data_IF_255650740617
#
_entry.id   IF_255650740617
#
_cell.length_a   1.000
_cell.length_b   1.000
_cell.length_c   1.000
_cell.angle_alpha   90.00
_cell.angle_beta   90.00
_cell.angle_gamma   90.00
#
_symmetry.space_group_name_H-M   'P 1'
#
loop_
_entity.id
_entity.type
_entity.pdbx_description
1 polymer ?
#
# COMPACT_ATOMS: atom_id res chain seq x y z
N UNK A 1 55.23 -21.37 3.67
CA UNK A 1 53.80 -20.51 3.86
C UNK A 1 53.16 -21.62 4.21
N UNK A 2 52.32 -21.23 5.45
CA UNK A 2 51.20 -22.15 5.86
C UNK A 2 50.06 -21.87 4.86
N UNK A 3 49.56 -23.18 4.09
CA UNK A 3 48.58 -23.01 2.81
C UNK A 3 47.01 -22.11 3.34
N UNK A 4 46.87 -22.91 5.22
CA UNK A 4 45.53 -22.40 5.73
C UNK A 4 45.48 -21.22 5.92
N UNK A 5 46.60 -20.58 6.60
CA UNK A 5 46.76 -18.87 7.10
C UNK A 5 46.37 -18.19 5.78
N UNK A 6 46.86 -18.23 4.24
CA UNK A 6 46.94 -17.82 3.41
C UNK A 6 44.94 -17.59 2.71
N UNK A 7 44.75 -19.34 3.20
CA UNK A 7 43.17 -19.19 2.74
C UNK A 7 42.29 -18.46 3.88
N UNK A 8 42.57 -18.45 4.88
CA UNK A 8 42.14 -18.35 5.96
C UNK A 8 41.86 -16.26 5.65
N UNK A 9 43.06 -15.84 5.60
CA UNK A 9 43.39 -14.54 5.13
C UNK A 9 42.46 -13.77 3.97
N UNK A 10 42.32 -14.78 2.98
CA UNK A 10 42.18 -14.10 1.42
C UNK A 10 40.12 -14.24 2.01
N UNK A 11 39.59 -15.54 2.87
CA UNK A 11 38.29 -15.16 3.10
C UNK A 11 37.70 -14.11 4.04
N UNK A 12 38.92 -13.82 4.92
CA UNK A 12 38.51 -12.57 5.71
C UNK A 12 38.39 -11.45 5.06
N UNK A 13 39.47 -10.96 4.20
CA UNK A 13 39.78 -9.87 3.34
C UNK A 13 38.49 -9.85 2.28
N UNK A 14 37.90 -10.92 1.85
CA UNK A 14 36.52 -11.63 0.68
C UNK A 14 35.14 -10.60 1.67
N UNK A 15 35.04 -11.58 3.17
CA UNK A 15 33.90 -11.24 3.84
C UNK A 15 33.67 -9.60 4.19
N UNK A 16 34.98 -8.98 4.18
CA UNK A 16 35.21 -7.33 5.01
C UNK A 16 35.00 -6.46 3.85
N UNK A 17 35.37 -6.84 2.73
CA UNK A 17 35.53 -6.31 1.78
C UNK A 17 33.81 -6.23 0.94
N UNK A 18 32.70 -7.18 1.27
CA UNK A 18 31.57 -7.78 0.52
C UNK A 18 30.93 -6.82 1.55
N UNK A 19 31.62 -6.49 2.83
CA UNK A 19 30.41 -6.21 4.03
C UNK A 19 30.71 -4.65 3.74
N UNK A 20 32.03 -4.20 3.37
CA UNK A 20 32.13 -2.46 3.25
C UNK A 20 30.98 -2.83 2.08
N UNK A 21 31.56 -3.21 0.60
CA UNK A 21 30.68 -2.63 -0.20
C UNK A 21 29.14 -2.78 -0.21
N UNK A 22 28.56 -3.61 0.41
CA UNK A 22 27.15 -3.88 0.53
C UNK A 22 26.74 -2.25 1.47
N UNK A 23 27.44 -2.07 2.60
CA UNK A 23 27.27 -0.92 2.91
C UNK A 23 27.54 0.21 2.15
N UNK A 24 28.51 0.15 1.29
CA UNK A 24 28.86 1.47 0.53
C UNK A 24 27.30 1.62 -0.64
N UNK A 25 27.29 0.40 -0.68
CA UNK A 25 25.91 0.57 -2.08
C UNK A 25 24.68 0.79 -1.15
N UNK A 26 24.44 0.50 -0.23
CA UNK A 26 23.32 0.76 0.65
C UNK A 26 23.34 2.76 1.08
N UNK A 27 24.40 2.99 1.46
CA UNK A 27 24.78 4.58 1.51
C UNK A 27 24.89 5.35 0.32
N UNK A 28 25.31 4.92 -1.02
CA UNK A 28 24.53 5.44 -2.35
C UNK A 28 23.54 5.53 -2.44
N UNK A 29 22.81 4.93 -2.75
CA UNK A 29 20.98 4.35 -2.89
C UNK A 29 20.80 5.59 -1.60
N UNK A 30 21.11 5.77 -0.21
CA UNK A 30 20.53 6.65 0.06
C UNK A 30 20.44 8.16 0.38
N UNK A 31 21.75 8.35 0.16
CA UNK A 31 22.24 9.80 0.14
C UNK A 31 22.90 10.91 -0.96
N UNK A 32 22.36 9.35 -2.18
CA UNK A 32 22.96 10.71 -3.03
C UNK A 32 24.23 11.14 -3.53
N UNK A 33 25.24 11.77 -2.73
CA UNK A 33 26.26 12.18 -2.73
C UNK A 33 27.16 11.95 -3.13
N UNK A 34 28.22 12.82 -4.01
CA UNK A 34 29.51 12.73 -4.63
C UNK A 34 30.49 11.43 -2.89
N UNK A 35 30.23 11.97 -2.07
CA UNK A 35 31.18 11.18 -1.15
C UNK A 35 30.84 9.72 -1.18
N UNK A 36 29.47 9.46 -1.04
CA UNK A 36 29.05 8.08 -1.36
C UNK A 36 29.86 7.05 -2.07
N UNK A 37 30.00 8.08 -3.29
CA UNK A 37 30.72 7.28 -4.48
C UNK A 37 32.40 7.42 -4.01
N UNK A 38 32.70 8.35 -3.85
CA UNK A 38 33.80 7.95 -3.39
C UNK A 38 34.68 6.55 -2.04
N UNK A 39 33.40 6.55 -1.07
CA UNK A 39 33.51 5.65 0.01
C UNK A 39 33.32 4.16 -0.80
N UNK A 40 32.47 3.91 -1.99
CA UNK A 40 32.06 2.90 -2.76
C UNK A 40 33.92 2.80 -3.04
N UNK A 41 34.42 3.73 -4.06
CA UNK A 41 35.04 3.12 -4.94
C UNK A 41 36.64 3.10 -4.10
N UNK A 42 36.47 3.59 -2.76
CA UNK A 42 37.30 3.26 -1.96
C UNK A 42 37.87 1.69 -1.43
N UNK A 43 36.46 1.04 -0.86
CA UNK A 43 35.62 -0.25 -1.04
C UNK A 43 36.07 -1.29 -1.75
N UNK A 44 36.41 -1.12 -3.09
CA UNK A 44 37.07 -1.22 -4.44
C UNK A 44 38.12 -1.82 -4.76
N UNK A 45 39.40 -0.76 -4.04
CA UNK A 45 40.32 -0.71 -4.26
C UNK A 45 41.02 -1.70 -2.65
N UNK A 46 40.10 -1.95 -1.85
CA UNK A 46 40.33 -2.58 -0.79
C UNK A 46 40.32 -4.20 -1.14
N UNK A 47 38.83 -4.08 -1.66
CA UNK A 47 38.54 -5.53 -1.86
C UNK A 47 39.55 -6.34 -3.22
N UNK A 48 40.02 -5.30 -3.81
CA UNK A 48 41.14 -5.49 -5.30
C UNK A 48 42.57 -6.00 -4.44
N UNK A 49 42.88 -5.33 -3.43
CA UNK A 49 44.23 -4.74 -2.79
C UNK A 49 44.62 -6.02 -1.81
N UNK A 50 43.23 -6.25 -1.12
CA UNK A 50 43.03 -7.54 0.15
C UNK A 50 43.43 -8.80 -0.32
N UNK A 51 43.00 -9.56 -1.72
CA UNK A 51 43.93 -11.01 -1.95
C UNK A 51 44.85 -10.93 -2.76
N UNK A 52 45.42 -9.53 -3.32
CA UNK A 52 46.76 -9.31 -3.86
C UNK A 52 47.70 -9.43 -2.64
N UNK A 53 47.83 -8.81 -1.68
CA UNK A 53 48.27 -8.65 -0.29
C UNK A 53 48.72 -10.12 -0.21
N UNK A 54 47.15 -10.76 0.21
CA UNK A 54 47.37 -11.49 1.31
C UNK A 54 48.01 -12.98 0.77
N UNK A 55 48.13 -12.71 -0.93
CA UNK A 55 49.10 -13.96 -1.30
C UNK A 55 50.37 -13.19 -2.56
N UNK A 56 51.09 -13.08 -1.70
CA UNK A 56 52.57 -11.97 -1.92
C UNK A 56 52.53 -11.45 -3.54
N UNK A 57 51.20 -11.17 -3.71
CA UNK A 57 51.17 -11.15 -5.58
C UNK A 57 51.17 -12.35 -6.45
N UNK A 58 50.93 -12.89 -5.89
CA UNK A 58 50.58 -14.28 -6.61
C UNK A 58 49.83 -14.17 -8.41
N UNK A 59 50.39 -13.85 -9.08
CA UNK A 59 49.62 -13.72 -10.56
C UNK A 59 47.89 -14.20 -10.63
N UNK A 60 47.49 -15.22 -10.13
CA UNK A 60 46.28 -15.87 -9.94
C UNK A 60 45.02 -15.07 -9.12
N UNK A 61 46.01 -13.98 -8.52
CA UNK A 61 45.47 -13.16 -7.33
C UNK A 61 44.44 -12.19 -7.70
N UNK A 62 45.31 -11.60 -9.05
CA UNK A 62 45.07 -10.35 -9.75
C UNK A 62 43.71 -10.79 -10.52
N UNK A 63 43.72 -11.88 -10.73
CA UNK A 63 42.67 -12.26 -11.64
C UNK A 63 41.33 -12.05 -10.69
N UNK A 64 41.52 -13.25 -9.39
CA UNK A 64 40.37 -13.23 -8.22
C UNK A 64 39.74 -12.01 -7.99
N UNK A 65 40.85 -10.63 -7.42
CA UNK A 65 40.57 -9.55 -7.25
C UNK A 65 39.99 -8.83 -8.52
N UNK A 66 40.15 -8.69 -9.55
CA UNK A 66 39.36 -8.28 -10.67
C UNK A 66 38.01 -8.79 -10.98
N UNK A 67 37.62 -9.82 -10.84
CA UNK A 67 36.02 -10.89 -11.01
C UNK A 67 35.24 -9.86 -9.99
N UNK A 68 35.77 -9.80 -8.78
CA UNK A 68 35.28 -9.26 -7.53
C UNK A 68 35.05 -7.59 -7.67
N UNK A 69 35.99 -7.02 -8.51
CA UNK A 69 35.26 -5.50 -8.98
C UNK A 69 34.36 -5.84 -9.78
N UNK A 70 34.25 -6.34 -10.75
CA UNK A 70 33.46 -6.54 -12.02
C UNK A 70 32.00 -6.81 -11.43
N UNK A 71 31.98 -7.76 -10.55
CA UNK A 71 30.78 -8.28 -9.83
C UNK A 71 29.94 -7.56 -9.10
N UNK A 72 30.72 -6.49 -8.18
CA UNK A 72 30.38 -5.38 -7.44
C UNK A 72 30.20 -4.38 -8.54
N UNK A 73 30.88 -3.62 -9.61
CA UNK A 73 30.11 -2.74 -10.36
C UNK A 73 29.52 -3.12 -11.25
N UNK A 74 29.26 -4.39 -11.77
CA UNK A 74 27.42 -5.03 -11.69
C UNK A 74 26.85 -4.79 -11.36
N UNK A 75 26.31 -5.18 -9.85
CA UNK A 75 25.65 -5.01 -8.29
C UNK A 75 25.36 -3.26 -9.09
N UNK A 76 26.14 -2.67 -8.29
CA UNK A 76 26.00 -1.71 -8.31
C UNK A 76 24.97 -0.59 -9.84
N UNK A 77 25.66 -1.06 -10.92
CA UNK A 77 24.67 -1.00 -11.91
C UNK A 77 23.44 -1.51 -11.95
N UNK A 78 23.37 -2.31 -11.73
CA UNK A 78 21.70 -3.22 -11.21
C UNK A 78 21.17 -2.54 -10.76
N UNK A 79 21.81 -1.84 -9.81
CA UNK A 79 20.55 -1.31 -8.70
C UNK A 79 20.50 0.42 -9.28
N UNK A 80 21.36 0.97 -9.82
CA UNK A 80 21.41 2.44 -10.56
C UNK A 80 20.06 1.90 -11.62
N UNK A 81 20.16 1.42 -12.67
CA UNK A 81 19.20 0.82 -13.67
C UNK A 81 17.84 0.28 -13.42
N UNK A 82 17.94 0.11 -11.90
CA UNK A 82 16.81 -0.53 -11.19
C UNK A 82 15.97 0.71 -10.67
N UNK A 83 16.77 1.95 -10.06
CA UNK A 83 16.20 2.87 -9.85
C UNK A 83 15.95 3.90 -10.67
N UNK A 84 16.86 4.14 -11.53
CA UNK A 84 16.25 4.86 -12.76
C UNK A 84 14.81 4.38 -13.96
N UNK A 85 14.96 3.31 -13.74
CA UNK A 85 13.74 2.46 -14.44
C UNK A 85 12.55 2.47 -13.47
N UNK A 86 12.67 2.37 -12.31
CA UNK A 86 11.34 2.85 -10.88
C UNK A 86 11.41 4.08 -10.73
N UNK A 87 11.96 5.00 -11.08
CA UNK A 87 11.88 6.60 -11.26
C UNK A 87 11.17 7.00 -12.76
N UNK A 88 11.53 6.35 -13.65
CA UNK A 88 11.16 6.21 -15.27
C UNK A 88 9.48 5.90 -15.19
N UNK A 89 9.63 4.75 -14.59
CA UNK A 89 8.07 4.54 -14.60
C UNK A 89 7.26 5.34 -13.86
N UNK A 90 7.85 5.77 -12.75
CA UNK A 90 7.25 6.97 -11.84
C UNK A 90 6.59 7.87 -12.99
N UNK A 91 7.60 8.47 -13.43
CA UNK A 91 7.34 9.56 -13.83
C UNK A 91 6.46 9.78 -15.13
N UNK A 92 6.37 8.35 -15.92
CA UNK A 92 5.74 8.01 -16.86
C UNK A 92 4.14 7.86 -16.41
N UNK A 93 3.77 7.37 -14.87
CA UNK A 93 2.46 7.39 -14.02
C UNK A 93 2.00 9.01 -14.09
N UNK A 94 3.19 9.21 -13.61
CA UNK A 94 2.36 10.83 -13.39
C UNK A 94 2.31 11.33 -14.67
N UNK A 95 2.71 11.14 -15.83
CA UNK A 95 2.38 11.84 -17.10
C UNK A 95 1.31 11.47 -17.54
N UNK A 96 0.97 10.37 -17.07
CA UNK A 96 -0.10 9.64 -17.83
C UNK A 96 -1.35 9.87 -16.75
N UNK A 97 -1.47 10.48 -15.75
CA UNK A 97 -2.00 10.78 -14.93
C UNK A 97 -2.60 12.20 -15.23
N UNK A 98 -2.10 13.16 -15.77
CA UNK A 98 -2.52 14.49 -16.30
C UNK A 98 -2.02 14.46 -17.70
N UNK A 99 -2.35 14.41 -19.15
CA UNK A 99 -2.02 14.65 -20.06
C UNK A 99 -1.82 16.10 -20.03
N UNK A 100 -2.73 17.21 -19.60
CA UNK A 100 -3.18 18.27 -19.83
C UNK A 100 -2.61 19.62 -18.62
N UNK A 101 -2.45 19.34 -17.55
CA UNK A 101 -2.81 20.18 -16.15
C UNK A 101 -1.82 20.01 -14.96
N UNK A 102 -1.25 21.25 -14.66
CA UNK A 102 -0.30 21.37 -13.69
C UNK A 102 -0.02 20.92 -13.13
N UNK A 103 1.20 20.11 -12.27
CA UNK A 103 1.59 20.14 -10.80
C UNK A 103 0.96 20.44 -9.78
N UNK A 104 0.57 21.38 -9.67
CA UNK A 104 0.30 22.69 -9.36
C UNK A 104 -0.50 22.20 -7.72
N UNK A 105 -1.61 20.87 -7.63
CA UNK A 105 -2.14 20.63 -6.61
C UNK A 105 -0.87 19.75 -5.93
N UNK A 106 -0.34 18.72 -6.93
CA UNK A 106 0.64 17.69 -5.60
C UNK A 106 1.80 18.79 -5.90
N UNK A 107 2.06 19.40 -6.01
CA UNK A 107 3.23 20.52 -5.59
C UNK A 107 2.95 20.98 -4.30
N UNK A 108 1.78 21.57 -4.32
CA UNK A 108 1.05 22.42 -3.20
C UNK A 108 0.82 21.54 -2.18
N UNK A 109 0.96 20.24 -2.18
CA UNK A 109 0.88 18.86 -1.18
C UNK A 109 2.26 18.70 -0.85
N UNK A 110 2.87 18.66 -1.86
CA UNK A 110 4.40 18.35 -1.01
C UNK A 110 5.24 19.73 -0.44
N UNK A 111 4.82 20.84 -1.02
CA UNK A 111 5.32 22.02 -0.43
C UNK A 111 4.66 22.91 1.38
N UNK A 112 3.68 21.75 1.44
CA UNK A 112 2.95 22.48 2.84
C UNK A 112 3.11 21.26 3.88
N UNK A 113 3.94 22.18 4.64
CA UNK A 113 4.49 21.69 6.04
C UNK A 113 3.35 21.38 7.48
N UNK A 114 2.02 21.88 6.85
CA UNK A 114 0.42 21.55 8.39
C UNK A 114 -0.21 20.60 7.50
N UNK A 115 -0.26 20.28 9.10
CA UNK A 115 -1.84 19.68 8.83
C UNK A 115 -2.65 20.14 8.61
N UNK A 116 -3.78 20.27 7.62
CA UNK A 116 -4.75 21.20 7.73
C UNK A 116 -5.89 19.74 6.95
N UNK A 117 -7.05 19.51 7.75
CA UNK A 117 -8.37 18.80 7.25
C UNK A 117 -8.51 19.42 5.61
N UNK A 118 -8.64 20.14 5.48
CA UNK A 118 -8.62 21.01 4.21
C UNK A 118 -7.95 20.10 3.00
N UNK A 119 -6.53 19.06 3.48
CA UNK A 119 -5.28 18.78 2.74
C UNK A 119 -6.04 17.14 2.24
N UNK A 120 -6.63 16.75 2.89
CA UNK A 120 -7.25 15.49 2.89
C UNK A 120 -8.49 15.63 2.24
N UNK A 121 -9.06 16.29 2.09
CA UNK A 121 -10.58 16.88 1.45
C UNK A 121 -10.44 16.79 -0.06
N UNK A 122 -8.76 17.46 -0.34
CA UNK A 122 -8.23 18.14 -1.76
C UNK A 122 -7.54 16.69 -2.35
N UNK A 123 -6.91 15.90 -1.50
CA UNK A 123 -6.20 14.73 -2.08
C UNK A 123 -7.75 13.56 -2.07
N UNK A 124 -8.80 13.59 -1.77
CA UNK A 124 -9.55 12.73 -2.10
C UNK A 124 -10.51 12.95 -3.08
N UNK A 125 -10.97 14.56 -3.16
CA UNK A 125 -11.31 15.04 -4.69
C UNK A 125 -10.32 15.31 -5.61
N UNK A 126 -8.87 15.00 -5.49
CA UNK A 126 -8.56 14.74 -6.38
C UNK A 126 -8.38 13.68 -6.90
N UNK A 127 -8.16 12.42 -6.02
CA UNK A 127 -8.56 10.82 -6.49
C UNK A 127 -9.47 10.11 -7.20
N UNK A 128 -10.64 10.97 -6.64
CA UNK A 128 -12.05 11.04 -7.56
C UNK A 128 -12.47 11.86 -8.69
N UNK A 129 -11.62 12.54 -8.93
CA UNK A 129 -12.01 13.62 -9.77
C UNK A 129 -11.73 12.53 -11.47
N UNK A 130 -12.62 12.85 -12.42
CA UNK A 130 -12.58 12.35 -13.10
C UNK A 130 -12.92 10.31 -13.47
N UNK A 131 -12.83 10.47 -12.20
CA UNK A 131 -13.40 8.50 -11.89
C UNK A 131 -14.54 7.98 -12.49
N UNK A 132 -14.27 7.33 -13.98
CA UNK A 132 -15.52 6.77 -14.43
C UNK A 132 -15.72 5.33 -14.03
N UNK A 133 -17.14 4.81 -13.83
CA UNK A 133 -17.30 3.76 -13.30
C UNK A 133 -16.68 2.10 -14.49
N UNK A 134 -16.70 2.37 -15.72
CA UNK A 134 -16.00 2.21 -17.13
C UNK A 134 -14.55 2.02 -16.91
N UNK A 135 -13.74 2.26 -15.91
CA UNK A 135 -12.45 2.91 -15.43
C UNK A 135 -11.58 2.97 -14.33
N UNK A 136 -12.50 2.34 -13.69
CA UNK A 136 -11.71 1.65 -11.65
C UNK A 136 -10.42 1.45 -12.21
N UNK A 137 -9.46 0.97 -13.19
CA UNK A 137 -8.61 0.83 -13.01
C UNK A 137 -7.52 2.33 -13.37
N UNK A 138 -8.41 3.49 -13.42
CA UNK A 138 -7.33 4.65 -13.25
C UNK A 138 -7.95 4.80 -12.12
N UNK A 139 -8.41 4.80 -11.43
CA UNK A 139 -8.20 5.16 -9.82
C UNK A 139 -7.14 4.43 -9.34
N UNK A 140 -6.57 3.08 -9.47
CA UNK A 140 -5.71 2.59 -8.91
C UNK A 140 -4.55 3.36 -9.01
N UNK A 141 -4.70 3.92 -10.30
CA UNK A 141 -2.82 4.72 -10.67
C UNK A 141 -2.71 5.76 -9.76
N UNK A 142 -3.65 6.57 -9.65
CA UNK A 142 -3.92 7.71 -8.53
C UNK A 142 -3.41 7.36 -7.27
N UNK A 143 -3.47 6.06 -6.73
CA UNK A 143 -2.46 5.34 -5.46
C UNK A 143 -1.09 6.06 -5.59
N UNK A 144 -0.43 6.48 -6.88
CA UNK A 144 1.15 7.24 -6.80
C UNK A 144 0.95 8.30 -5.64
N UNK A 145 -0.31 9.51 -6.19
CA UNK A 145 -0.36 10.55 -4.94
C UNK A 145 0.22 10.64 -3.53
N UNK A 146 -0.09 9.04 -3.20
CA UNK A 146 0.22 8.47 -1.60
C UNK A 146 1.66 8.51 -1.37
N UNK A 147 2.71 8.88 -2.36
CA UNK A 147 3.77 9.16 -2.40
C UNK A 147 4.36 10.43 -1.98
N UNK A 148 3.43 11.39 -2.46
CA UNK A 148 3.86 13.04 -1.82
C UNK A 148 3.16 13.52 -0.41
N UNK A 149 2.30 12.06 0.02
CA UNK A 149 1.60 12.59 1.50
C UNK A 149 2.96 12.18 2.59
N UNK A 150 2.65 13.31 3.42
CA UNK A 150 3.57 13.03 4.75
C UNK A 150 3.94 11.54 5.09
N UNK A 151 4.75 10.91 5.68
CA UNK A 151 4.95 9.52 6.13
C UNK A 151 3.75 9.49 7.18
N UNK A 152 3.57 10.67 8.11
CA UNK A 152 2.65 10.29 9.48
C UNK A 152 1.26 10.23 9.20
N UNK A 153 1.22 11.09 8.22
CA UNK A 153 -0.69 10.85 7.53
C UNK A 153 -0.49 9.82 6.78
N UNK A 154 0.45 9.23 6.03
CA UNK A 154 0.15 8.47 4.91
C UNK A 154 -0.70 7.11 5.34
N UNK A 155 -0.66 7.21 6.65
CA UNK A 155 -1.77 5.87 7.09
C UNK A 155 -3.25 6.07 7.15
N UNK A 156 -3.32 7.49 7.05
CA UNK A 156 -5.20 7.57 7.03
C UNK A 156 -5.51 7.74 5.68
N UNK A 157 -4.56 8.24 4.82
CA UNK A 157 -4.22 7.94 3.56
C UNK A 157 -4.74 7.06 2.48
N UNK A 158 -3.85 5.93 3.30
CA UNK A 158 -3.78 4.82 2.49
C UNK A 158 -4.91 3.35 2.75
N UNK A 159 -5.11 3.99 4.23
CA UNK A 159 -6.42 3.24 4.46
C UNK A 159 -7.86 3.50 3.78
N UNK A 160 -8.14 5.38 3.95
CA UNK A 160 -9.39 5.58 2.90
C UNK A 160 -8.99 5.38 1.40
N UNK A 161 -7.68 5.00 0.91
CA UNK A 161 -7.66 4.61 -0.64
C UNK A 161 -8.25 3.60 -0.65
N UNK A 162 -7.52 2.09 -0.09
CA UNK A 162 -8.05 1.19 0.25
C UNK A 162 -8.70 0.65 0.60
N UNK A 163 -9.77 1.42 1.30
CA UNK A 163 -11.06 1.26 1.70
C UNK A 163 -12.04 1.85 0.03
N UNK A 164 -11.86 2.62 -0.03
CA UNK A 164 -12.39 3.07 -1.87
C UNK A 164 -12.28 2.17 -3.13
N UNK A 165 -10.81 1.53 -3.01
CA UNK A 165 -10.48 0.68 -3.83
C UNK A 165 -11.36 -0.84 -4.03
N UNK A 166 -11.71 -1.22 -2.29
CA UNK A 166 -12.23 -2.46 -2.22
C UNK A 166 -13.85 -1.87 -2.23
N UNK A 167 -14.74 -1.20 -2.00
CA UNK A 167 -16.25 -1.05 -2.56
C UNK A 167 -16.15 -0.54 -3.73
N UNK A 168 -15.17 0.16 -4.42
CA UNK A 168 -15.43 -0.03 -6.18
C UNK A 168 -15.35 -1.19 -6.48
N UNK A 169 -14.18 -2.35 -5.95
CA UNK A 169 -14.02 -3.49 -6.53
C UNK A 169 -15.30 -4.48 -6.55
N UNK A 170 -15.98 -3.97 -5.47
CA UNK A 170 -17.26 -5.35 -4.87
C UNK A 170 -18.46 -4.49 -6.09
N UNK A 171 -18.54 -3.02 -6.14
CA UNK A 171 -19.54 -2.67 -6.91
C UNK A 171 -19.38 -3.14 -8.58
N UNK A 172 -18.09 -3.33 -8.24
CA UNK A 172 -18.19 -3.98 -10.03
C UNK A 172 -17.65 -5.74 -10.15
N UNK A 173 -17.77 -6.61 -8.95
CA UNK A 173 -18.21 -7.60 -8.70
C UNK A 173 -19.25 -8.47 -9.25
N UNK A 174 -19.20 -9.51 -9.63
CA UNK A 174 -20.71 -10.07 -10.39
C UNK A 174 -21.72 -10.81 -9.25
N UNK A 175 -21.24 -10.90 -7.98
CA UNK A 175 -22.04 -11.50 -7.01
C UNK A 175 -23.08 -10.03 -6.38
N UNK A 176 -24.24 -10.67 -6.55
CA UNK A 176 -25.73 -9.49 -6.16
C UNK A 176 -25.34 -9.15 -4.55
N UNK A 177 -24.95 -10.01 -3.89
CA UNK A 177 -24.77 -10.13 -2.56
C UNK A 177 -24.22 -8.84 -1.95
N UNK A 178 -22.30 -9.17 -3.20
CA UNK A 178 -22.03 -8.51 -2.92
C UNK A 178 -22.01 -6.62 -3.17
N UNK A 179 -22.56 -6.33 -4.67
CA UNK A 179 -23.23 -5.06 -4.82
C UNK A 179 -23.67 -4.32 -4.01
N UNK A 180 -25.09 -5.45 -3.18
CA UNK A 180 -25.62 -4.74 -2.28
C UNK A 180 -24.77 -4.08 -0.91
N UNK A 181 -24.13 -4.67 -0.66
CA UNK A 181 -23.69 -4.84 0.62
C UNK A 181 -22.69 -3.70 0.43
N UNK A 182 -21.92 -3.23 -0.47
CA UNK A 182 -21.19 -2.52 -1.25
C UNK A 182 -21.83 -1.05 -1.10
N UNK A 183 -22.80 -0.97 -2.15
CA UNK A 183 -24.10 -0.02 -2.35
C UNK A 183 -24.38 0.29 -0.85
N UNK A 184 -24.35 -0.26 -0.04
CA UNK A 184 -25.24 -0.28 1.70
C UNK A 184 -24.09 0.61 2.41
N UNK A 185 -23.31 0.14 2.46
CA UNK A 185 -21.60 0.42 2.60
C UNK A 185 -21.63 2.02 2.40
N UNK A 186 -21.25 2.06 1.06
CA UNK A 186 -21.04 3.53 0.43
C UNK A 186 -22.05 4.58 1.21
N UNK A 187 -23.77 4.56 1.29
CA UNK A 187 -24.54 5.26 1.75
C UNK A 187 -24.48 5.60 3.13
N UNK A 188 -23.47 4.60 3.92
CA UNK A 188 -23.52 4.51 5.17
C UNK A 188 -22.34 5.44 5.82
N UNK A 189 -21.30 5.19 4.86
CA UNK A 189 -19.82 5.70 5.72
C UNK A 189 -19.44 6.83 4.98
N UNK A 190 -20.01 7.20 3.51
CA UNK A 190 -19.85 8.89 2.77
C UNK A 190 -18.17 8.61 2.86
N UNK A 191 -17.80 7.39 1.86
CA UNK A 191 -16.50 7.03 1.38
C UNK A 191 -16.10 7.84 0.41
N UNK A 192 -17.29 7.96 -0.46
CA UNK A 192 -17.27 8.41 -2.11
C UNK A 192 -17.66 9.79 -1.96
N UNK A 193 -17.29 10.61 -3.01
CA UNK A 193 -18.10 11.78 -3.99
C UNK A 193 -19.72 11.25 -3.57
N UNK A 194 -20.66 12.37 -3.80
CA UNK A 194 -21.58 11.76 -3.82
C UNK A 194 -22.53 11.55 -5.37
N UNK A 195 -21.67 12.61 -6.33
CA UNK A 195 -21.91 12.10 -7.50
C UNK A 195 -21.73 10.55 -8.15
N UNK A 196 -20.09 10.09 -7.56
CA UNK A 196 -20.02 8.88 -7.50
C UNK A 196 -21.19 7.68 -6.83
N UNK A 197 -21.51 8.04 -5.50
CA UNK A 197 -22.25 6.94 -4.61
C UNK A 197 -23.49 6.95 -5.62
N UNK A 198 -24.08 8.08 -6.26
CA UNK A 198 -25.21 7.93 -6.88
C UNK A 198 -25.14 6.86 -8.44
N UNK A 199 -24.24 6.95 -8.89
CA UNK A 199 -23.71 6.36 -10.67
C UNK A 199 -23.57 4.72 -9.75
N UNK A 200 -22.59 5.05 -8.78
CA UNK A 200 -22.52 3.64 -8.38
C UNK A 200 -24.13 2.57 -8.24
N UNK A 201 -24.68 3.76 -7.38
CA UNK A 201 -26.13 3.15 -6.97
C UNK A 201 -27.00 3.08 -7.93
N UNK A 202 -26.97 4.06 -9.68
CA UNK A 202 -27.81 3.32 -10.13
C UNK A 202 -27.05 2.19 -11.21
N UNK A 203 -25.95 1.91 -11.39
CA UNK A 203 -25.19 1.06 -12.08
C UNK A 203 -25.11 -0.10 -11.19
N UNK A 204 -25.31 -0.43 -9.91
CA UNK A 204 -25.88 -1.78 -9.03
C UNK A 204 -27.18 -1.69 -9.46
N UNK A 205 -28.32 -1.11 -9.59
CA UNK A 205 -29.60 -1.56 -9.77
C UNK A 205 -29.78 -2.15 -11.38
N UNK A 206 -28.99 -1.46 -11.96
CA UNK A 206 -28.71 -1.98 -13.17
C UNK A 206 -28.64 -3.52 -13.62
N UNK A 207 -27.58 -3.56 -12.59
CA UNK A 207 -26.97 -5.30 -11.94
C UNK A 207 -27.73 -6.42 -11.87
N UNK A 208 -28.35 -5.74 -10.70
CA UNK A 208 -29.55 -7.12 -9.65
C UNK A 208 -30.66 -7.52 -9.99
N UNK A 209 -31.33 -8.35 -9.84
CA UNK A 209 -32.36 -9.00 -10.17
C UNK A 209 -33.23 -7.44 -9.77
N UNK A 210 -34.66 -7.56 -10.72
CA UNK A 210 -35.70 -6.83 -10.20
C UNK A 210 -36.17 -6.77 -8.82
N UNK A 211 -36.47 -7.86 -7.84
CA UNK A 211 -36.83 -8.16 -6.36
C UNK A 211 -35.77 -7.74 -5.63
N UNK A 212 -34.45 -7.98 -5.96
CA UNK A 212 -33.08 -7.23 -4.83
C UNK A 212 -32.98 -5.52 -5.18
N UNK A 213 -33.28 -5.75 -6.69
CA UNK A 213 -33.09 -3.68 -6.67
C UNK A 213 -34.24 -3.36 -6.08
N UNK A 214 -35.64 -3.60 -5.94
CA UNK A 214 -36.53 -2.94 -5.08
C UNK A 214 -36.10 -3.16 -3.65
N UNK A 215 -35.94 -4.10 -3.49
CA UNK A 215 -35.05 -4.02 -1.61
C UNK A 215 -33.86 -2.83 -1.45
N UNK A 216 -33.14 -2.98 -2.16
CA UNK A 216 -31.82 -2.05 -2.05
C UNK A 216 -32.91 -0.35 -2.18
N UNK A 217 -33.39 -0.16 -3.02
CA UNK A 217 -34.36 1.13 -3.27
C UNK A 217 -35.10 1.36 -1.53
N UNK A 218 -35.64 0.33 -1.23
CA UNK A 218 -36.89 0.84 -0.57
C UNK A 218 -35.52 0.69 1.13
N UNK A 219 -34.58 0.37 1.58
CA UNK A 219 -33.76 0.36 2.34
C UNK A 219 -32.79 1.54 2.11
N UNK A 220 -32.37 2.24 1.03
CA UNK A 220 -31.92 3.27 0.75
C UNK A 220 -33.08 4.62 0.94
N UNK A 221 -34.16 4.34 0.66
CA UNK A 221 -35.52 5.52 0.83
C UNK A 221 -35.37 5.54 2.32
N UNK A 222 -35.31 4.40 3.22
CA UNK A 222 -35.60 4.56 4.77
C UNK A 222 -34.65 4.92 5.74
N UNK A 223 -33.85 5.12 5.20
CA UNK A 223 -32.24 5.49 5.51
C UNK A 223 -32.60 7.09 5.27
N UNK A 224 -32.47 7.30 3.79
CA UNK A 224 -31.87 8.68 3.38
C UNK A 224 -33.14 9.53 2.51
N UNK A 225 -34.18 9.08 2.77
CA UNK A 225 -35.33 9.67 2.75
C UNK A 225 -35.69 11.69 2.27
N UNK A 226 -34.26 11.86 3.08
CA UNK A 226 -34.46 13.49 2.42
C UNK A 226 -33.35 13.69 1.87
N UNK A 227 -32.97 12.60 1.30
CA UNK A 227 -31.59 13.19 -0.01
C UNK A 227 -32.40 13.38 -1.45
N UNK A 228 -32.22 14.89 -2.07
CA UNK A 228 -33.39 15.06 -3.00
C UNK A 228 -33.47 13.96 -3.92
N UNK A 229 -32.10 13.86 -4.40
CA UNK A 229 -31.37 12.78 -5.28
C UNK A 229 -32.70 11.41 -5.08
N UNK A 230 -32.52 11.13 -4.02
CA UNK A 230 -33.11 9.87 -3.72
C UNK A 230 -34.87 9.73 -3.99
N UNK A 231 -35.21 10.30 -3.38
CA UNK A 231 -36.53 11.12 -3.87
C UNK A 231 -36.59 10.83 -5.54
N UNK A 232 -36.21 11.79 -5.96
CA UNK A 232 -36.24 12.07 -8.08
C UNK A 232 -35.84 11.03 -8.48
N UNK A 233 -35.08 10.32 -8.20
CA UNK A 233 -34.64 9.08 -8.94
C UNK A 233 -34.75 7.21 -8.46
N UNK A 234 -34.70 7.56 -7.30
CA UNK A 234 -35.54 6.21 -7.21
C UNK A 234 -36.73 5.93 -7.45
N UNK A 235 -36.91 4.37 -7.74
CA UNK A 235 -38.81 4.40 -8.04
C UNK A 235 -39.27 3.78 -5.78
N UNK A 236 -40.77 4.86 -6.42
CA UNK A 236 -41.25 4.51 -5.38
C UNK A 236 -41.67 3.05 -4.90
N UNK A 237 -41.56 2.83 -3.56
CA UNK A 237 -42.39 1.46 -3.29
C UNK A 237 -43.62 1.52 -3.71
N UNK A 238 -44.21 0.66 -4.34
CA UNK A 238 -45.66 0.28 -4.81
C UNK A 238 -46.24 1.00 -3.16
N UNK A 239 -47.58 1.73 -3.33
CA UNK A 239 -48.50 2.09 -2.36
C UNK A 239 -49.16 0.97 -2.20
N UNK A 240 -49.46 0.63 -1.33
CA UNK A 240 -50.32 -0.82 -1.00
C UNK A 240 -51.29 -0.57 -1.38
N UNK A 241 -52.49 0.66 -1.77
CA UNK A 241 -53.36 1.28 -2.21
C UNK A 241 -53.50 0.30 -3.65
N UNK A 242 -52.75 0.09 -4.16
CA UNK A 242 -52.50 -0.03 -5.62
C UNK A 242 -52.57 -1.66 -6.03
N UNK A 243 -52.52 -2.42 -4.75
CA UNK A 243 -52.58 -3.79 -5.39
C UNK A 243 -53.57 -4.78 -5.09
N UNK A 244 -54.07 -5.69 -6.23
CA UNK A 244 -55.29 -6.21 -5.99
C UNK A 244 -55.69 -7.31 -4.77
N UNK A 245 -56.07 -6.79 -3.82
CA UNK A 245 -56.58 -7.00 -2.41
C UNK A 245 -56.62 -9.19 -2.50
N UNK A 246 -56.43 -9.81 -3.23
CA UNK A 246 -56.45 -11.71 -2.96
C UNK A 246 -54.89 -11.80 -2.92
N UNK A 247 -53.81 -11.15 -3.26
CA UNK A 247 -52.55 -11.73 -2.62
C UNK A 247 -52.09 -11.67 -1.34
N UNK A 248 -52.34 -10.78 -0.14
CA UNK A 248 -51.85 -10.49 1.20
C UNK A 248 -52.61 -11.42 1.79
N UNK A 249 -53.61 -11.74 1.21
CA UNK A 249 -55.05 -13.09 2.15
C UNK A 249 -54.19 -14.33 1.86
N UNK A 250 -53.47 -14.79 0.27
CA UNK A 250 -53.12 -15.91 0.74
C UNK A 250 -51.32 -15.76 1.07
N UNK A 251 -50.86 -15.01 1.02
CA UNK A 251 -49.48 -14.81 1.86
C UNK A 251 -49.59 -14.77 3.41
N UNK A 252 -50.67 -14.33 3.97
CA UNK A 252 -50.86 -14.66 5.36
C UNK A 252 -51.12 -15.92 5.89
N UNK A 253 -51.88 -17.20 5.13
CA UNK A 253 -52.41 -18.02 4.86
C UNK A 253 -50.84 -18.95 5.58
N UNK A 254 -50.13 -18.87 4.52
CA UNK A 254 -48.66 -19.70 4.71
C UNK A 254 -47.66 -18.75 5.36
N UNK A 255 -48.41 -18.14 5.77
CA UNK A 255 -46.63 -17.45 6.88
C UNK A 255 -46.95 -17.78 8.27
N UNK A 256 -48.67 -18.05 8.78
CA UNK A 256 -48.72 -18.52 10.21
C UNK A 256 -48.32 -20.14 10.34
N UNK A 257 -47.96 -20.91 9.58
CA UNK A 257 -47.56 -22.59 9.73
C UNK A 257 -46.17 -22.70 9.31
N UNK A 258 -45.36 -21.64 9.22
CA UNK A 258 -43.76 -21.86 9.22
C UNK A 258 -43.42 -21.37 10.64
N UNK A 259 -43.04 -22.21 11.85
CA UNK A 259 -42.36 -21.95 12.74
C UNK A 259 -41.09 -19.85 12.62
N UNK A 260 -40.92 -19.67 13.36
CA UNK A 260 -40.14 -18.51 13.17
C UNK A 260 -38.93 -18.76 12.66
N UNK A 261 -38.49 -18.44 12.01
CA UNK A 261 -36.99 -18.72 11.43
C UNK A 261 -36.10 -17.80 11.78
N UNK A 262 -35.34 -18.55 12.67
CA UNK A 262 -34.82 -17.31 13.85
C UNK A 262 -33.89 -16.43 12.75
N UNK A 263 -34.47 -15.02 13.29
CA UNK A 263 -34.56 -13.91 12.60
C UNK A 263 -32.71 -13.67 12.23
N UNK A 264 -32.32 -13.88 11.46
CA UNK A 264 -31.12 -14.04 10.85
C UNK A 264 -30.29 -12.83 11.34
N UNK A 265 -29.59 -13.29 12.83
CA UNK A 265 -29.09 -12.40 13.68
C UNK A 265 -28.63 -11.21 12.65
N UNK A 266 -29.57 -10.00 13.10
CA UNK A 266 -29.27 -9.01 12.58
C UNK A 266 -27.97 -8.05 12.11
N UNK A 267 -27.47 -8.83 10.26
CA UNK A 267 -26.39 -8.91 10.12
C UNK A 267 -25.50 -7.93 10.34
N UNK A 268 -24.33 -7.71 11.24
CA UNK A 268 -23.72 -6.93 11.59
C UNK A 268 -23.44 -6.24 9.96
N UNK A 269 -23.50 -4.95 10.11
CA UNK A 269 -23.71 -4.03 8.79
C UNK A 269 -22.09 -4.41 8.26
N UNK A 270 -22.18 -4.23 6.93
CA UNK A 270 -21.14 -4.73 5.88
C UNK A 270 -19.87 -4.36 6.59
N UNK A 271 -19.13 -4.77 7.06
CA UNK A 271 -18.07 -4.81 7.66
C UNK A 271 -17.13 -4.73 6.67
N UNK A 272 -15.65 -3.80 6.22
CA UNK A 272 -15.16 -3.78 5.66
C UNK A 272 -13.79 -4.88 5.79
N UNK A 273 -13.94 -4.88 7.28
CA UNK A 273 -13.02 -6.54 7.95
C UNK A 273 -13.27 -7.53 7.11
N UNK A 274 -14.26 -8.06 6.38
CA UNK A 274 -14.91 -9.09 5.34
C UNK A 274 -13.96 -8.96 4.04
N UNK A 275 -13.88 -7.73 3.53
CA UNK A 275 -13.33 -7.34 2.51
C UNK A 275 -11.79 -7.56 2.68
N UNK A 276 -10.84 -7.05 3.72
CA UNK A 276 -9.80 -6.90 4.57
C UNK A 276 -9.53 -7.20 5.56
N UNK A 277 -8.81 -8.48 5.33
CA UNK A 277 -8.45 -9.32 6.78
C UNK A 277 -7.03 -8.57 7.48
N UNK A 278 -7.00 -8.14 8.40
CA UNK A 278 -5.81 -7.75 9.34
C UNK A 278 -5.20 -9.05 9.62
N UNK A 279 -3.84 -9.48 8.87
CA UNK A 279 -3.12 -10.54 9.40
C UNK A 279 -1.55 -9.71 8.87
N UNK A 280 -0.90 -11.18 9.12
CA UNK A 280 0.58 -11.08 8.61
C UNK A 280 0.95 -11.54 6.88
N UNK A 281 0.17 -11.22 6.24
CA UNK A 281 0.40 -11.45 4.51
C UNK A 281 0.70 -10.12 4.17
N UNK A 282 1.10 -10.36 2.76
CA UNK A 282 1.72 -9.67 1.89
C UNK A 282 1.17 -8.10 1.58
N UNK A 283 1.61 -7.35 1.49
CA UNK A 283 1.09 -5.96 1.48
C UNK A 283 1.27 -5.15 0.78
N UNK A 284 0.60 -4.31 -0.11
CA UNK A 284 0.83 -3.33 -0.91
C UNK A 284 1.88 -2.55 -0.16
N UNK A 285 3.29 -2.43 -0.82
CA UNK A 285 4.27 -1.08 -0.18
C UNK A 285 3.54 0.37 -0.77
N UNK A 286 2.95 0.45 -1.53
CA UNK A 286 1.79 1.92 -2.13
C UNK A 286 0.81 2.38 -1.46
N UNK A 287 -0.14 1.50 -1.46
CA UNK A 287 -0.98 1.50 -0.79
C UNK A 287 -1.91 0.86 -0.02
N UNK A 288 -1.18 -0.21 0.30
CA UNK A 288 -1.47 -0.78 1.90
C UNK A 288 -2.43 -1.63 1.99
N UNK A 289 -2.75 -2.47 0.48
CA UNK A 289 -3.80 -2.95 0.37
C UNK A 289 -3.09 -4.89 0.52
N UNK A 290 -4.10 -5.57 0.98
CA UNK A 290 -3.99 -6.68 1.25
C UNK A 290 -4.79 -7.80 1.04
N UNK A 291 -3.99 -8.93 0.36
CA UNK A 291 -5.32 -9.70 -0.60
C UNK A 291 -6.41 -10.50 0.53
N UNK A 292 -6.98 -10.67 0.03
CA UNK A 292 -7.64 -12.04 0.98
C UNK A 292 -6.92 -13.55 1.17
N UNK A 293 -7.18 -14.00 2.23
CA UNK A 293 -6.21 -15.17 2.28
C UNK A 293 -7.10 -16.08 1.06
N UNK A 294 -6.22 -16.38 0.51
CA UNK A 294 -6.43 -17.69 -0.53
C UNK A 294 -5.64 -18.97 -0.08
N UNK A 295 -6.71 -20.25 0.08
CA UNK A 295 -6.32 -21.33 0.68
C UNK A 295 -5.17 -21.73 0.89
N UNK A 296 -4.61 -22.35 1.82
CA UNK A 296 -3.01 -22.80 1.91
C UNK A 296 -2.69 -23.52 1.12
N UNK A 297 -2.88 -24.17 0.10
CA UNK A 297 -2.05 -24.81 -0.57
C UNK A 297 -2.22 -23.68 -1.97
N UNK A 298 -2.88 -23.09 -2.51
CA UNK A 298 -2.92 -21.89 -3.00
C UNK A 298 -2.21 -20.66 -2.91
N UNK A 299 -1.25 -20.85 -1.86
CA UNK A 299 -1.05 -19.47 -1.16
C UNK A 299 0.60 -20.20 -1.10
N UNK A 300 1.03 -21.77 -1.16
CA UNK A 300 2.37 -22.07 -0.88
C UNK A 300 2.79 -22.23 -2.59
N UNK A 301 1.37 -22.42 -3.36
CA UNK A 301 1.94 -22.31 -5.31
C UNK A 301 2.17 -20.87 -5.56
N UNK A 302 1.74 -20.09 -5.00
CA UNK A 302 1.82 -18.75 -5.40
C UNK A 302 3.19 -18.46 -4.87
N UNK A 303 3.82 -18.57 -3.51
CA UNK A 303 5.08 -18.45 -2.69
C UNK A 303 6.29 -18.96 -3.62
N UNK A 304 5.55 -19.94 -3.91
CA UNK A 304 6.88 -20.36 -4.80
C UNK A 304 7.00 -19.57 -5.91
N UNK A 305 5.88 -19.39 -7.07
CA UNK A 305 6.05 -18.50 -8.09
C UNK A 305 6.51 -17.37 -7.89
N UNK A 306 6.46 -16.96 -6.58
CA UNK A 306 6.98 -15.43 -6.17
C UNK A 306 8.09 -15.17 -6.15
N UNK A 307 8.73 -16.84 -5.60
CA UNK A 307 11.28 -16.46 -6.00
C UNK A 307 10.97 -16.96 -7.46
N UNK A 308 10.23 -17.17 -8.12
CA UNK A 308 10.67 -17.02 -9.84
C UNK A 308 10.30 -15.84 -10.30
N UNK A 309 9.39 -15.50 -10.20
CA UNK A 309 8.86 -13.83 -10.42
C UNK A 309 8.71 -13.04 -9.58
N UNK A 310 9.41 -12.39 -9.17
CA UNK A 310 9.45 -11.73 -8.05
C UNK A 310 8.95 -10.30 -8.65
N UNK A 311 9.25 -9.85 -9.74
CA UNK A 311 8.75 -8.78 -11.11
C UNK A 311 7.43 -9.36 -11.38
N UNK A 312 6.55 -10.07 -11.16
CA UNK A 312 5.83 -9.99 -11.48
C UNK A 312 4.30 -9.85 -11.49
N UNK A 313 4.26 -9.27 -10.03
CA UNK A 313 3.10 -9.21 -9.35
C UNK A 313 2.40 -7.52 -9.22
N UNK A 314 1.61 -7.25 -9.79
CA UNK A 314 0.97 -6.11 -10.03
C UNK A 314 -0.07 -5.94 -8.61
N UNK A 315 -0.42 -4.85 -7.64
CA UNK A 315 -0.90 -5.06 -6.65
C UNK A 315 -2.49 -4.77 -7.66
N UNK A 316 -3.43 -5.48 -7.01
CA UNK A 316 -5.09 -6.01 -7.91
C UNK A 316 -5.44 -4.21 -7.65
N UNK A 317 -5.31 -3.35 -6.62
CA UNK A 317 -5.85 -2.55 -6.54
C UNK A 317 -4.97 -1.25 -6.59
N UNK A 318 -3.70 -0.98 -6.67
CA UNK A 318 -3.19 0.03 -7.09
C UNK A 318 -2.77 -0.17 -8.39
N UNK A 319 -2.41 -1.40 -9.24
CA UNK A 319 -1.35 -1.76 -10.17
C UNK A 319 -0.19 -1.79 -10.24
N UNK A 320 0.72 -1.21 -8.94
CA UNK A 320 1.71 -1.37 -8.73
C UNK A 320 2.75 -2.26 -8.74
N UNK A 321 3.69 -2.23 -9.04
CA UNK A 321 5.21 -3.66 -8.61
C UNK A 321 5.80 -3.54 -7.50
N UNK A 322 4.73 -3.53 -6.27
CA UNK A 322 5.79 -3.36 -4.81
C UNK A 322 4.67 -4.19 -4.22
N UNK A 323 3.98 -5.56 -4.15
CA UNK A 323 4.14 -6.77 -3.01
C UNK A 323 5.24 -6.56 -2.72
N UNK A 324 5.73 -6.52 -0.94
CA UNK A 324 6.54 -7.05 -0.32
C UNK A 324 5.56 -7.34 0.80
N UNK A 325 6.51 -9.09 1.25
CA UNK A 325 6.06 -9.21 2.66
C UNK A 325 6.52 -7.93 3.64
N UNK A 326 5.58 -8.13 4.93
CA UNK A 326 5.60 -7.24 5.60
C UNK A 326 6.67 -7.19 5.97
N UNK A 327 7.78 -5.81 5.48
CA UNK A 327 8.21 -5.32 6.86
C UNK A 327 8.21 -4.24 6.82
N UNK A 328 6.80 -4.08 8.09
CA UNK A 328 5.85 -2.84 8.89
C UNK A 328 6.49 -1.94 8.54
N UNK A 329 6.51 -0.56 8.21
CA UNK A 329 7.15 1.12 8.36
C UNK A 329 7.47 0.90 9.91
N UNK A 330 6.74 0.24 10.93
CA UNK A 330 7.12 -0.11 12.66
C UNK A 330 8.23 -0.24 12.89
N UNK A 331 8.81 -1.47 12.08
CA UNK A 331 9.93 -2.35 12.86
C UNK A 331 10.95 -1.74 11.68
N UNK A 332 10.88 -0.29 10.66
CA UNK A 332 12.51 0.29 10.19
C UNK A 332 12.32 1.38 11.15
N UNK A 333 11.10 1.65 11.64
CA UNK A 333 11.31 3.29 12.47
C UNK A 333 11.76 2.90 13.98
N UNK A 334 11.23 1.78 14.19
CA UNK A 334 11.80 1.38 15.89
C UNK A 334 13.38 0.87 15.50
N UNK A 335 14.15 0.60 14.68
CA UNK A 335 15.14 0.07 14.26
C UNK A 335 16.21 1.27 13.96
N UNK A 336 15.58 2.91 13.43
CA UNK A 336 16.02 3.96 13.28
C UNK A 336 16.56 4.61 14.77
N UNK A 337 15.32 4.60 15.41
CA UNK A 337 14.91 5.53 17.01
C UNK A 337 15.74 4.77 17.81
N UNK A 338 16.22 3.15 17.80
CA UNK A 338 17.33 2.30 18.75
C UNK A 338 18.42 2.63 18.22
N UNK A 339 18.66 3.14 17.74
CA UNK A 339 20.47 3.82 17.28
C UNK A 339 20.68 5.27 17.45
N UNK A 340 19.14 5.56 17.10
CA UNK A 340 19.51 7.27 17.63
C UNK A 340 19.44 7.53 19.11
N UNK A 341 18.55 6.79 20.04
CA UNK A 341 18.46 6.84 21.19
C UNK A 341 19.54 6.31 22.20
N UNK A 342 20.44 5.76 21.40
CA UNK A 342 21.65 4.96 22.38
C UNK A 342 23.07 6.11 22.69
N UNK A 343 22.72 7.28 22.22
CA UNK A 343 23.97 8.18 22.41
C UNK A 343 23.74 9.94 23.13
N UNK A 344 23.10 9.95 23.44
CA UNK A 344 22.25 11.32 24.08
C UNK A 344 22.09 10.82 25.51
N UNK A 345 21.76 9.75 26.06
CA UNK A 345 21.66 9.31 27.11
C UNK A 345 22.67 9.40 28.15
N UNK A 346 24.19 9.50 27.56
CA UNK A 346 25.04 9.20 28.51
C UNK A 346 25.93 10.80 28.46
N UNK A 347 25.69 11.91 27.66
CA UNK A 347 25.59 13.23 27.75
C UNK A 347 25.25 14.16 29.24
N UNK A 348 24.21 13.71 29.50
CA UNK A 348 23.51 14.17 30.76
C UNK A 348 23.87 13.50 31.93
N UNK A 349 24.34 12.64 32.36
CA UNK A 349 24.58 12.02 33.67
C UNK A 349 25.75 12.67 34.64
N UNK A 350 26.43 13.48 33.50
CA UNK A 350 28.06 13.94 33.93
C UNK A 350 28.32 15.42 34.43
N UNK A 351 26.48 16.18 34.66
CA UNK A 351 26.95 17.70 35.13
C UNK A 351 25.79 17.46 36.50
N UNK A 352 25.47 16.70 37.09
CA UNK A 352 24.81 17.11 38.47
C UNK A 352 25.95 16.56 39.61
N UNK A 353 26.53 17.44 40.13
CA UNK A 353 27.69 17.25 40.55
C UNK A 353 29.39 18.23 41.03
N UNK A 354 28.66 18.98 40.83
CA UNK A 354 29.67 20.23 41.40
C UNK A 354 29.11 21.63 41.96
N UNK A 355 28.06 21.50 42.62
CA UNK A 355 27.75 22.80 43.70
C UNK A 355 28.89 22.65 44.83
N UNK A 356 29.50 23.10 45.20
CA UNK A 356 30.49 23.75 46.25
C UNK A 356 29.73 24.44 47.55
N UNK A 357 29.73 24.01 48.20
CA UNK A 357 29.76 25.04 49.70
C UNK A 357 30.76 26.06 49.64
N UNK A 358 30.29 27.54 50.01
CA UNK A 358 30.84 28.77 50.35
C UNK A 358 29.94 29.36 50.81
N UNK A 359 28.89 29.93 52.58
CA UNK A 359 28.81 30.89 52.64
C UNK A 359 29.18 30.68 54.20
N UNK A 360 29.41 32.15 54.89
CA UNK A 360 29.78 32.13 56.29
C UNK A 360 28.90 32.34 56.90
#
# INVERSE_FOLDING_TARGET
>A
MNVIAIVFALICACATGLGALIAGVVSVQERGGWLSILGFMSCLVVLFCGPVAATDGALWSFGIGAALVLVALGALWGCLTCKHRQQTQLDGMLKEMHPEGSWDAAIAIKNYRGIDESLIQDFKRECLHGLKLNNVGSFGKKAALLLFVEPTQAADYRRWFVECAIVLKQCSGTSEAEILAAVEYIWSHDVLSPELKRDLTLLALGRVGREVGQELCRAIIAVHAADPWVEAHLPKPPKKDDSPSNLEDKISESLESSPPSPVPEQSSGPRLERWYLKGDHAECRLCGFRPANKGKALQKAEEALWHINSRARKCETCRYRTMGRGLTHSDCLLSLHAETGGKDARRVSNKSSRHKDIED
#
